data_IF_606835829801
#
_entry.id   IF_606835829801
#
_cell.length_a   1.000
_cell.length_b   1.000
_cell.length_c   1.000
_cell.angle_alpha   90.00
_cell.angle_beta   90.00
_cell.angle_gamma   90.00
#
_symmetry.space_group_name_H-M   'P 1'
#
loop_
_entity.id
_entity.type
_entity.pdbx_description
1 polymer ?
#
# COMPACT_ATOMS: atom_id res chain seq x y z
N UNK A 1 4.41 21.00 -2.29
CA UNK A 1 3.40 19.37 -2.82
C UNK A 1 1.96 20.54 -2.75
N UNK A 2 1.61 19.85 -3.54
CA UNK A 2 -0.19 21.06 -4.52
C UNK A 2 -1.31 19.62 -4.11
N UNK A 3 -2.44 20.41 -4.12
CA UNK A 3 -3.21 19.61 -4.38
C UNK A 3 -4.34 19.73 -5.52
N UNK A 4 -4.66 18.72 -6.37
CA UNK A 4 -5.51 18.51 -7.73
C UNK A 4 -7.30 18.22 -7.00
N UNK A 5 -8.13 18.91 -7.69
CA UNK A 5 -9.22 18.85 -7.79
C UNK A 5 -9.60 17.27 -8.52
N UNK A 6 -10.05 16.31 -7.84
CA UNK A 6 -10.79 15.43 -8.94
C UNK A 6 -11.86 14.67 -8.60
N UNK A 7 -12.68 14.35 -9.52
CA UNK A 7 -14.13 14.02 -9.87
C UNK A 7 -14.72 13.48 -7.93
N UNK A 8 -15.76 13.57 -7.18
CA UNK A 8 -16.42 13.22 -6.36
C UNK A 8 -15.72 13.51 -4.81
N UNK A 9 -15.70 14.65 -5.35
CA UNK A 9 -14.99 15.40 -4.49
C UNK A 9 -13.72 15.29 -3.40
N UNK A 10 -12.81 14.10 -4.24
CA UNK A 10 -11.54 13.74 -3.72
C UNK A 10 -10.51 14.82 -4.41
N UNK A 11 -9.30 14.71 -3.68
CA UNK A 11 -8.20 15.55 -3.27
C UNK A 11 -6.75 14.61 -4.39
N UNK A 12 -5.99 14.70 -4.75
CA UNK A 12 -4.83 13.84 -5.30
C UNK A 12 -3.70 15.13 -5.03
N UNK A 13 -2.63 14.43 -3.94
CA UNK A 13 -1.47 15.16 -3.92
C UNK A 13 -0.11 15.03 -4.73
N UNK A 14 0.47 16.07 -5.56
CA UNK A 14 1.35 16.12 -6.38
C UNK A 14 2.57 16.91 -6.50
N UNK A 15 3.73 16.88 -6.40
CA UNK A 15 4.83 17.52 -6.16
C UNK A 15 4.35 19.02 -7.27
N UNK A 16 4.85 20.01 -6.48
CA UNK A 16 4.91 21.01 -7.21
C UNK A 16 5.41 21.49 -8.68
N UNK A 17 6.58 20.60 -9.11
CA UNK A 17 6.70 20.44 -10.22
C UNK A 17 6.31 19.68 -11.54
N UNK A 18 5.28 18.49 -10.61
CA UNK A 18 4.43 18.23 -11.87
C UNK A 18 2.73 18.60 -11.93
N UNK A 19 2.76 19.72 -11.90
CA UNK A 19 1.18 20.47 -10.44
C UNK A 19 0.70 21.16 -12.12
N UNK A 20 1.33 21.91 -12.80
CA UNK A 20 0.84 22.16 -14.37
C UNK A 20 1.13 21.12 -15.21
N UNK A 21 1.82 20.23 -15.31
CA UNK A 21 1.61 18.96 -16.59
C UNK A 21 0.31 17.89 -15.79
N UNK A 22 0.05 18.10 -15.20
CA UNK A 22 -1.18 17.39 -14.51
C UNK A 22 -2.33 17.97 -14.63
N UNK A 23 -2.34 19.28 -14.18
CA UNK A 23 -3.29 20.38 -13.94
C UNK A 23 -4.12 20.91 -15.70
N UNK A 24 -3.39 20.52 -16.59
CA UNK A 24 -3.77 20.33 -17.58
C UNK A 24 -4.89 19.49 -18.64
N UNK A 25 -4.91 18.29 -17.11
CA UNK A 25 -6.11 17.59 -17.27
C UNK A 25 -7.32 17.39 -16.51
N UNK A 26 -7.78 16.54 -17.02
CA UNK A 26 -9.44 16.10 -16.08
C UNK A 26 -9.35 14.69 -15.24
N UNK A 27 -9.04 14.78 -13.93
CA UNK A 27 -8.61 13.29 -13.37
C UNK A 27 -10.14 12.95 -12.55
N UNK A 28 -9.89 11.77 -12.72
CA UNK A 28 -11.55 11.05 -11.76
C UNK A 28 -10.87 10.08 -10.89
N UNK A 29 -11.76 9.85 -10.25
CA UNK A 29 -11.80 9.12 -8.62
C UNK A 29 -12.47 7.69 -9.29
N UNK A 30 -11.32 6.40 -9.45
CA UNK A 30 -11.89 5.15 -9.16
C UNK A 30 -11.89 4.82 -7.71
N UNK A 31 -13.33 4.61 -7.11
CA UNK A 31 -13.31 4.15 -5.97
C UNK A 31 -14.02 2.80 -5.52
N UNK A 32 -13.08 2.28 -5.29
CA UNK A 32 -13.17 0.75 -4.95
C UNK A 32 -14.00 0.43 -3.17
N UNK A 33 -15.32 -0.02 -3.51
CA UNK A 33 -15.66 -0.17 -2.08
C UNK A 33 -15.44 -2.14 -1.33
N UNK A 34 -15.85 -2.13 -0.41
CA UNK A 34 -16.00 -3.30 0.47
C UNK A 34 -16.91 -3.98 -0.01
N UNK A 35 -17.46 -5.06 0.41
CA UNK A 35 -19.09 -5.75 0.64
C UNK A 35 -20.30 -5.12 1.46
N UNK A 36 -19.71 -4.57 2.30
CA UNK A 36 -20.06 -3.76 3.53
C UNK A 36 -20.65 -2.07 3.15
N UNK A 37 -20.15 -2.09 1.88
CA UNK A 37 -20.07 -0.46 1.58
C UNK A 37 -18.61 0.79 1.33
N UNK A 38 -18.25 0.47 2.49
CA UNK A 38 -16.82 0.93 3.31
C UNK A 38 -16.25 1.13 1.93
N UNK A 39 -15.52 2.34 1.81
CA UNK A 39 -14.81 2.66 1.14
C UNK A 39 -12.72 2.19 0.79
N UNK A 40 -12.87 1.26 -0.09
CA UNK A 40 -11.09 0.38 0.29
C UNK A 40 -9.85 0.87 0.00
N UNK A 41 -10.34 1.71 -1.32
CA UNK A 41 -9.31 2.25 -1.94
C UNK A 41 -9.98 3.00 -3.11
N UNK A 42 -9.25 4.58 -3.30
CA UNK A 42 -9.46 5.20 -4.32
C UNK A 42 -8.33 5.68 -4.91
N UNK A 43 -8.18 5.49 -6.49
CA UNK A 43 -7.43 5.58 -7.35
C UNK A 43 -7.96 7.29 -8.46
N UNK A 44 -6.59 7.63 -8.79
CA UNK A 44 -6.66 8.24 -9.76
C UNK A 44 -6.59 8.11 -11.03
N UNK A 45 -7.43 8.42 -12.23
CA UNK A 45 -7.31 8.10 -13.40
C UNK A 45 -7.89 9.29 -14.14
N UNK A 46 -7.06 9.03 -15.45
CA UNK A 46 -7.77 9.66 -16.90
C UNK A 46 -8.44 8.82 -18.09
N UNK A 47 -9.43 9.54 -18.58
CA UNK A 47 -9.84 8.09 -20.60
C UNK A 47 -8.93 9.22 -21.53
N UNK A 48 -8.06 8.82 -21.80
CA UNK A 48 -7.02 9.22 -23.09
C UNK A 48 -7.74 8.81 -24.41
N UNK A 49 -7.95 9.39 -25.38
CA UNK A 49 -8.85 8.72 -26.47
C UNK A 49 -7.72 9.08 -28.37
N UNK A 50 -6.68 9.44 -27.63
CA UNK A 50 -5.68 10.29 -28.69
C UNK A 50 -5.02 8.77 -29.50
N UNK A 51 -4.99 7.42 -28.76
CA UNK A 51 -4.64 6.47 -29.61
C UNK A 51 -5.47 5.49 -29.51
N UNK A 52 -6.58 5.93 -29.50
CA UNK A 52 -7.83 4.44 -28.91
C UNK A 52 -7.63 4.68 -27.30
N UNK A 53 -9.15 4.31 -27.22
CA UNK A 53 -9.63 4.52 -25.74
C UNK A 53 -9.31 4.03 -24.62
N UNK A 54 -7.99 4.28 -23.77
CA UNK A 54 -7.61 3.61 -22.80
C UNK A 54 -7.75 4.77 -21.59
N UNK A 55 -7.20 4.12 -20.32
CA UNK A 55 -7.06 4.19 -19.41
C UNK A 55 -5.83 4.61 -18.68
N UNK A 56 -5.08 6.00 -18.09
CA UNK A 56 -4.34 6.29 -17.89
C UNK A 56 -4.47 6.85 -16.37
N UNK A 57 -3.45 6.02 -15.41
CA UNK A 57 -3.55 6.17 -13.73
C UNK A 57 -2.72 7.16 -13.26
N UNK A 58 -2.93 8.39 -12.93
CA UNK A 58 -2.25 9.35 -12.54
C UNK A 58 -0.58 9.33 -11.69
N UNK A 59 -0.49 8.03 -10.84
CA UNK A 59 1.08 8.22 -10.41
C UNK A 59 1.74 6.87 -11.47
N UNK A 60 0.93 6.37 -13.00
CA UNK A 60 1.69 6.15 -13.91
C UNK A 60 2.93 7.62 -14.57
N UNK A 61 1.13 8.08 -14.93
CA UNK A 61 1.54 9.64 -16.09
C UNK A 61 2.87 10.33 -14.91
N UNK A 62 2.52 10.21 -13.57
CA UNK A 62 3.93 11.14 -12.92
C UNK A 62 4.93 10.76 -13.04
N UNK A 63 5.22 9.31 -13.35
CA UNK A 63 6.45 8.62 -13.25
C UNK A 63 7.38 8.47 -14.57
N UNK A 64 6.46 8.65 -15.91
CA UNK A 64 6.38 8.27 -17.38
C UNK A 64 6.39 6.85 -18.07
N UNK A 65 5.15 6.16 -16.98
CA UNK A 65 5.73 4.43 -16.88
C UNK A 65 4.64 4.12 -18.15
N UNK A 66 5.30 3.72 -19.00
CA UNK A 66 3.63 3.27 -20.18
C UNK A 66 4.11 1.76 -19.96
N UNK A 67 5.11 1.07 -19.57
CA UNK A 67 4.76 -0.67 -20.17
C UNK A 67 3.70 -1.08 -18.60
N UNK A 68 2.61 -1.46 -19.22
CA UNK A 68 1.82 -2.32 -18.03
C UNK A 68 2.37 -3.23 -17.13
N UNK A 69 3.08 -4.36 -17.33
CA UNK A 69 3.90 -4.71 -16.51
C UNK A 69 4.78 -4.44 -15.23
N UNK A 70 4.75 -3.03 -15.36
CA UNK A 70 5.55 -2.70 -14.29
C UNK A 70 4.37 -1.75 -13.52
N UNK A 71 4.78 -2.51 -11.90
CA UNK A 71 3.78 -2.09 -11.21
C UNK A 71 4.06 -0.87 -10.36
N UNK A 72 3.29 0.46 -10.13
CA UNK A 72 3.80 1.29 -9.05
C UNK A 72 3.03 0.62 -7.93
N UNK A 73 3.77 1.08 -7.12
CA UNK A 73 3.69 1.24 -5.19
C UNK A 73 3.32 2.81 -4.82
N UNK A 74 2.57 3.25 -4.27
CA UNK A 74 2.64 4.24 -3.19
C UNK A 74 3.22 3.54 -1.59
N UNK A 75 4.63 3.89 -1.51
CA UNK A 75 5.37 3.69 -0.21
C UNK A 75 4.28 3.73 1.11
N UNK A 76 3.61 4.77 1.08
CA UNK A 76 2.73 4.86 2.42
C UNK A 76 1.06 4.16 2.52
N UNK A 77 1.12 3.66 1.51
CA UNK A 77 -0.29 2.59 0.68
C UNK A 77 -1.26 3.68 0.66
N UNK A 78 -0.89 5.07 0.38
CA UNK A 78 -2.93 5.88 -0.22
C UNK A 78 -2.54 6.29 -1.46
N UNK A 79 -3.17 5.91 -2.31
CA UNK A 79 -3.17 6.15 -3.73
C UNK A 79 -3.94 7.74 -4.07
N UNK A 80 -3.81 8.18 -3.51
CA UNK A 80 -4.12 9.94 -3.72
C UNK A 80 -2.98 10.52 -3.17
N UNK A 81 -2.02 9.97 -2.36
CA UNK A 81 -0.30 10.62 -2.30
C UNK A 81 -0.17 10.46 -3.61
N UNK A 82 0.49 10.88 -5.16
CA UNK A 82 0.58 10.61 -5.98
C UNK A 82 2.20 11.48 -6.28
N UNK A 83 2.88 12.14 -4.70
CA UNK A 83 4.12 12.49 -4.75
C UNK A 83 5.46 11.72 -5.35
N UNK A 84 6.30 11.60 -6.11
CA UNK A 84 7.14 10.92 -6.45
C UNK A 84 8.05 10.42 -5.50
N UNK A 85 8.20 10.94 -4.49
CA UNK A 85 9.21 10.95 -3.45
C UNK A 85 8.25 9.55 -2.69
N UNK A 86 6.65 9.22 -3.11
CA UNK A 86 5.95 7.98 -2.52
C UNK A 86 5.88 7.16 -3.17
N UNK A 87 6.03 7.59 -4.36
CA UNK A 87 5.99 6.38 -6.04
C UNK A 87 7.05 6.05 -5.90
N UNK A 88 6.85 4.71 -6.19
CA UNK A 88 8.03 3.60 -6.85
C UNK A 88 7.94 2.62 -7.46
N UNK A 89 8.83 1.86 -8.30
CA UNK A 89 8.09 0.60 -8.78
C UNK A 89 8.59 -0.36 -8.35
N UNK A 90 7.33 -1.50 -8.76
CA UNK A 90 7.58 -2.56 -7.53
C UNK A 90 7.33 -4.07 -8.28
N UNK A 91 7.39 -4.76 -8.27
CA UNK A 91 7.28 -6.18 -8.50
C UNK A 91 5.81 -6.47 -7.96
N UNK A 92 5.21 -7.39 -8.73
CA UNK A 92 4.03 -7.77 -8.34
C UNK A 92 4.03 -8.37 -6.72
N UNK A 93 4.73 -9.06 -6.10
CA UNK A 93 5.48 -9.67 -5.05
C UNK A 93 5.34 -8.70 -3.79
N UNK A 94 5.96 -7.34 -4.23
CA UNK A 94 6.44 -6.24 -3.45
C UNK A 94 4.92 -5.37 -3.51
N UNK A 95 4.25 -5.18 -4.27
CA UNK A 95 3.44 -4.19 -4.14
C UNK A 95 2.18 -5.12 -3.40
N UNK A 96 2.54 -6.71 -3.34
CA UNK A 96 1.60 -7.29 -2.72
C UNK A 96 1.87 -7.30 -0.92
N UNK A 97 3.36 -7.32 -0.89
CA UNK A 97 3.94 -6.80 0.61
C UNK A 97 3.57 -5.41 1.39
N UNK A 98 3.37 -4.26 0.45
CA UNK A 98 3.23 -3.09 1.15
C UNK A 98 1.37 -3.15 0.84
N UNK A 99 0.64 -4.04 0.84
CA UNK A 99 -0.93 -4.42 1.50
C UNK A 99 -0.99 -4.04 3.00
N UNK A 100 -2.13 -3.58 3.49
CA UNK A 100 -2.55 -3.83 4.67
C UNK A 100 -3.46 -4.84 4.67
N UNK A 101 -2.96 -5.65 5.50
CA UNK A 101 -3.74 -7.11 5.35
C UNK A 101 -5.32 -7.28 6.59
N UNK A 102 -6.29 -7.09 6.28
CA UNK A 102 -7.30 -7.07 7.38
C UNK A 102 -6.83 -8.69 7.80
N UNK A 103 -6.98 -8.91 9.12
CA UNK A 103 -7.20 -10.31 9.29
C UNK A 103 -7.90 -10.03 10.85
N UNK A 104 -8.55 -10.91 11.75
CA UNK A 104 -9.13 -11.07 12.45
C UNK A 104 -8.43 -10.88 14.06
N UNK A 105 -7.40 -10.50 14.26
CA UNK A 105 -6.11 -10.29 15.28
C UNK A 105 -6.16 -8.38 15.43
N UNK A 106 -6.38 -8.06 14.17
CA UNK A 106 -5.60 -6.65 13.54
C UNK A 106 -4.10 -6.33 13.54
N UNK A 107 -3.57 -7.24 13.75
CA UNK A 107 -1.92 -7.55 13.08
C UNK A 107 -1.90 -7.97 12.58
N UNK A 108 -0.63 -7.79 11.13
CA UNK A 108 -0.33 -7.75 9.98
C UNK A 108 0.44 -9.11 10.62
N UNK A 109 0.81 -10.35 9.91
CA UNK A 109 1.48 -11.18 10.04
C UNK A 109 1.17 -12.48 11.28
N UNK A 110 0.09 -12.00 12.32
CA UNK A 110 0.04 -12.45 13.23
C UNK A 110 -1.44 -13.44 13.40
N UNK A 111 -1.70 -14.17 13.62
CA UNK A 111 -2.63 -15.32 13.81
C UNK A 111 -2.48 -16.44 15.28
N UNK A 112 -3.64 -16.43 15.82
CA UNK A 112 -3.52 -17.59 16.83
C UNK A 112 -3.51 -19.09 16.54
N UNK A 113 -2.94 -19.35 17.04
CA UNK A 113 -2.38 -20.96 17.32
C UNK A 113 -3.11 -21.71 18.39
N UNK A 114 -4.31 -22.78 17.89
CA UNK A 114 -5.31 -23.02 18.50
C UNK A 114 -4.10 -24.21 19.57
N UNK A 115 -3.41 -24.86 18.69
CA UNK A 115 -2.73 -26.12 19.14
C UNK A 115 -1.64 -26.04 20.79
N UNK A 116 -1.12 -24.87 20.29
CA UNK A 116 0.12 -24.41 21.17
C UNK A 116 -0.84 -23.25 21.99
N UNK A 117 -1.62 -22.98 22.05
CA UNK A 117 -2.43 -21.81 22.31
C UNK A 117 -2.08 -20.53 23.00
N UNK A 118 -0.96 -20.12 21.58
CA UNK A 118 0.03 -18.89 21.99
C UNK A 118 -0.20 -18.34 20.22
N UNK A 119 0.21 -16.72 20.63
CA UNK A 119 0.24 -16.02 19.22
C UNK A 119 1.31 -16.52 18.18
N UNK A 120 0.92 -17.02 17.20
CA UNK A 120 2.28 -17.39 16.02
C UNK A 120 2.54 -16.32 15.19
N UNK A 121 3.67 -15.66 15.12
CA UNK A 121 4.13 -14.63 13.82
C UNK A 121 4.96 -15.47 12.72
N UNK A 122 4.02 -15.09 11.37
CA UNK A 122 4.65 -16.10 10.32
C UNK A 122 4.39 -14.82 9.14
N UNK A 123 5.19 -15.27 8.13
CA UNK A 123 5.52 -14.13 7.12
C UNK A 123 5.59 -15.37 5.99
N UNK A 124 5.31 -15.03 4.19
CA UNK A 124 5.78 -15.84 3.13
C UNK A 124 6.87 -14.88 2.55
N UNK A 125 7.95 -16.11 2.58
CA UNK A 125 8.40 -15.39 1.25
C UNK A 125 8.74 -16.69 -0.24
N UNK A 126 9.18 -16.04 -1.05
CA UNK A 126 8.99 -16.70 -2.01
C UNK A 126 7.70 -17.68 -2.15
N UNK A 127 6.62 -17.23 -1.79
CA UNK A 127 5.43 -18.42 -1.98
C UNK A 127 5.23 -19.13 -0.75
N UNK A 128 6.33 -19.55 0.10
CA UNK A 128 6.78 -20.54 1.10
C UNK A 128 6.55 -19.67 2.44
N UNK A 129 5.68 -20.26 3.65
CA UNK A 129 5.32 -19.45 4.73
C UNK A 129 6.69 -19.78 5.69
N UNK A 130 7.46 -18.53 6.44
CA UNK A 130 8.40 -18.92 7.17
C UNK A 130 7.85 -18.24 8.74
N UNK A 131 8.15 -19.39 9.73
CA UNK A 131 7.67 -19.31 11.12
C UNK A 131 8.67 -18.63 11.46
N UNK A 132 7.96 -17.20 12.12
CA UNK A 132 8.81 -16.60 13.30
C UNK A 132 8.54 -16.85 15.10
N UNK A 133 8.20 -17.85 15.14
CA UNK A 133 7.90 -17.99 16.81
C UNK A 133 6.55 -18.14 17.35
N UNK A 134 6.56 -18.14 18.48
CA UNK A 134 5.36 -18.49 18.70
C UNK A 134 5.33 -17.61 20.75
N UNK A 135 4.41 -16.78 20.97
CA UNK A 135 4.66 -15.80 21.93
C UNK A 135 3.01 -15.54 22.23
N UNK A 136 3.42 -15.37 23.97
CA UNK A 136 2.43 -15.18 25.04
C UNK A 136 1.58 -14.39 24.62
N UNK A 137 2.21 -12.95 24.64
CA UNK A 137 1.81 -11.61 24.06
C UNK A 137 1.37 -11.53 22.39
N UNK A 138 0.50 -10.74 21.47
CA UNK A 138 -0.13 -10.68 20.21
C UNK A 138 0.86 -9.46 19.92
N UNK A 139 1.67 -8.48 20.75
CA UNK A 139 2.23 -7.09 20.80
C UNK A 139 4.01 -8.00 20.22
N UNK A 140 4.07 -8.79 20.93
CA UNK A 140 5.40 -9.90 20.43
C UNK A 140 5.72 -10.13 20.09
N UNK A 141 4.52 -10.99 19.16
CA UNK A 141 4.25 -11.87 17.96
C UNK A 141 4.46 -10.44 16.46
N UNK A 142 3.40 -9.44 16.76
CA UNK A 142 3.63 -8.46 15.78
C UNK A 142 5.09 -8.12 15.61
N UNK A 143 5.98 -7.31 16.69
CA UNK A 143 6.79 -6.91 16.26
C UNK A 143 8.35 -7.96 16.07
N UNK A 144 7.84 -9.51 16.19
CA UNK A 144 8.56 -10.56 15.50
C UNK A 144 8.70 -10.42 13.80
N UNK A 145 7.20 -10.28 13.70
CA UNK A 145 6.51 -10.20 12.15
C UNK A 145 7.19 -9.07 11.41
N UNK A 146 7.32 -7.84 12.15
CA UNK A 146 8.15 -6.35 12.06
C UNK A 146 9.65 -6.36 11.18
N UNK A 147 10.23 -7.07 12.75
CA UNK A 147 11.60 -7.13 12.86
C UNK A 147 11.69 -8.32 11.08
N UNK A 148 11.39 -9.46 11.11
CA UNK A 148 11.86 -10.15 10.04
C UNK A 148 11.33 -9.66 8.34
N UNK A 149 9.88 -9.00 8.49
CA UNK A 149 9.58 -7.57 7.64
C UNK A 149 10.57 -6.91 6.74
N UNK A 150 11.03 -6.11 7.84
CA UNK A 150 12.10 -5.21 7.18
C UNK A 150 13.51 -6.05 7.11
N UNK A 151 14.14 -7.02 7.72
CA UNK A 151 15.09 -7.68 7.32
C UNK A 151 15.21 -8.68 5.86
N UNK A 152 13.80 -9.03 5.75
CA UNK A 152 13.62 -9.81 4.52
C UNK A 152 12.90 -8.73 3.43
N UNK A 153 12.37 -7.58 3.59
CA UNK A 153 12.01 -6.74 2.50
C UNK A 153 12.32 -5.71 2.35
N UNK A 154 13.11 -5.22 2.81
CA UNK A 154 13.91 -4.15 3.34
C UNK A 154 12.34 -2.97 3.06
N UNK A 155 12.83 -1.39 2.18
CA UNK A 155 11.99 -0.56 1.75
C UNK A 155 10.64 -1.06 1.34
N UNK A 156 10.44 -2.42 0.89
CA UNK A 156 8.52 -3.07 1.01
C UNK A 156 8.66 -3.76 1.80
N UNK A 157 9.00 -3.62 3.36
CA UNK A 157 8.28 -3.79 4.19
C UNK A 157 7.20 -3.01 4.51
N UNK A 158 6.28 -3.53 4.88
CA UNK A 158 4.60 -3.08 5.60
C UNK A 158 4.83 -3.42 7.14
N UNK A 159 5.17 -3.13 8.28
CA UNK A 159 5.16 -3.45 9.26
C UNK A 159 3.54 -3.02 10.34
N UNK A 160 3.26 -3.41 11.41
CA UNK A 160 2.33 -2.80 12.08
C UNK A 160 2.61 -1.85 12.65
N UNK A 161 4.09 -1.35 13.17
CA UNK A 161 4.63 -0.07 13.86
C UNK A 161 4.30 1.40 12.45
N UNK A 162 4.51 0.74 11.03
CA UNK A 162 4.25 1.88 9.96
C UNK A 162 2.76 1.64 10.14
N UNK A 163 2.00 0.90 10.34
CA UNK A 163 0.49 0.93 10.43
C UNK A 163 -0.25 1.45 11.72
N UNK A 164 0.77 2.22 12.47
CA UNK A 164 0.11 2.92 13.67
C UNK A 164 -0.84 1.89 14.91
N UNK A 165 -0.51 0.64 14.42
CA UNK A 165 -1.01 -0.88 15.19
C UNK A 165 0.01 -1.78 16.35
N UNK A 166 1.13 -0.96 16.42
CA UNK A 166 2.27 -0.93 18.01
C UNK A 166 2.30 0.50 18.52
N UNK A 167 2.03 0.97 19.61
CA UNK A 167 2.85 1.73 20.05
C UNK A 167 4.47 1.75 19.89
N UNK A 168 4.73 3.23 19.67
CA UNK A 168 6.33 3.22 19.52
C UNK A 168 6.70 3.05 21.06
N UNK A 169 7.47 1.72 21.35
CA UNK A 169 8.33 1.50 22.72
C UNK A 169 9.12 2.76 23.19
N UNK A 170 8.51 3.27 24.07
CA UNK A 170 9.45 4.05 24.83
C UNK A 170 10.71 4.07 24.87
N UNK A 171 11.68 3.97 24.66
CA UNK A 171 13.16 3.85 24.88
C UNK A 171 13.08 4.15 26.42
#
# INVERSE_FOLDING_TARGET
MREIDITQGYKAQVDDEDFERVSAFKWQANVRRRKDGTIQRVYVYRTCRTEGKHTQKLHRFILGISDFKVKVDHKDGNPLNCQKHNLRQATVAENTRNQRLHNSTGYKGVAWNITSQKWQAKLTLQHKPVHLGLFTKIEDSARAYDAAAVRLFGEFACTNAMLGLLSKMDN
#
